data_IF_944758873181
#
_entry.id   IF_944758873181
#
_cell.length_a   1.000
_cell.length_b   1.000
_cell.length_c   1.000
_cell.angle_alpha   90.00
_cell.angle_beta   90.00
_cell.angle_gamma   90.00
#
_symmetry.space_group_name_H-M   'P 1'
#
loop_
_entity.id
_entity.type
_entity.pdbx_description
1 polymer ?
#
# COMPACT_ATOMS: atom_id res chain seq x y z
N UNK A 1 5.94 0.73 13.07
CA UNK A 1 4.65 1.82 12.74
C UNK A 1 3.87 1.65 13.98
N UNK A 2 3.51 2.89 14.37
CA UNK A 2 3.07 3.41 15.19
C UNK A 2 1.67 2.69 15.40
N UNK A 3 1.19 2.31 16.79
CA UNK A 3 -0.25 1.36 16.96
C UNK A 3 -1.20 2.31 16.28
N UNK A 4 -1.50 3.59 16.37
CA UNK A 4 -2.36 4.46 16.32
C UNK A 4 -2.49 4.25 14.20
N UNK A 5 -1.74 4.20 13.60
CA UNK A 5 -1.43 4.58 12.48
C UNK A 5 -1.74 2.42 11.51
N UNK A 6 -2.09 1.91 12.60
CA UNK A 6 -2.73 0.11 12.49
C UNK A 6 -4.45 0.14 12.51
N UNK A 7 -4.73 -0.66 11.21
CA UNK A 7 -6.00 -1.34 11.07
C UNK A 7 -6.08 -2.28 12.23
N UNK A 8 -6.65 -2.39 13.12
CA UNK A 8 -6.77 -3.24 14.12
C UNK A 8 -7.74 -4.33 14.76
N UNK A 9 -9.38 -3.72 13.76
CA UNK A 9 -10.06 -4.60 14.18
C UNK A 9 -10.27 -5.57 13.06
N UNK A 10 -10.67 -7.12 13.12
CA UNK A 10 -11.53 -7.52 12.27
C UNK A 10 -12.34 -7.37 11.53
N UNK A 11 -13.43 -6.80 12.24
CA UNK A 11 -14.34 -6.13 11.83
C UNK A 11 -14.28 -5.69 10.53
N UNK A 12 -13.16 -4.11 10.98
CA UNK A 12 -12.83 -3.05 10.13
C UNK A 12 -12.01 -3.76 9.00
N UNK A 13 -11.33 -4.82 8.99
CA UNK A 13 -10.55 -5.33 7.58
C UNK A 13 -11.74 -5.79 7.01
N UNK A 14 -12.72 -6.43 7.43
CA UNK A 14 -13.58 -7.27 6.39
C UNK A 14 -14.60 -5.84 5.82
N UNK A 15 -14.77 -5.21 6.85
CA UNK A 15 -15.53 -3.61 5.97
C UNK A 15 -14.59 -3.26 5.03
N UNK A 16 -13.42 -3.11 4.95
CA UNK A 16 -12.72 -2.45 4.00
C UNK A 16 -12.57 -2.98 2.26
N UNK A 17 -12.26 -4.82 2.96
CA UNK A 17 -12.45 -5.91 1.81
C UNK A 17 -14.14 -5.73 1.26
N UNK A 18 -15.43 -5.76 1.80
CA UNK A 18 -16.22 -5.74 1.30
C UNK A 18 -16.62 -4.32 0.69
N UNK A 19 -16.51 -3.03 1.29
CA UNK A 19 -17.06 -1.90 1.10
C UNK A 19 -15.89 -1.21 0.65
N UNK A 20 -14.71 -1.53 0.15
CA UNK A 20 -13.63 -0.20 -0.07
C UNK A 20 -13.51 -0.72 -1.62
N UNK A 21 -12.32 0.02 -1.62
CA UNK A 21 -12.04 0.07 -3.55
C UNK A 21 -10.96 -0.82 -3.74
N UNK A 22 -10.91 -1.75 -4.74
CA UNK A 22 -9.04 -2.66 -4.91
C UNK A 22 -8.82 -2.60 -6.02
N UNK A 23 -7.28 -2.76 -6.06
CA UNK A 23 -7.04 -2.37 -7.21
C UNK A 23 -5.38 -3.89 -6.97
N UNK A 24 -5.37 -4.80 -7.61
CA UNK A 24 -4.30 -5.63 -7.52
C UNK A 24 -3.40 -6.00 -8.44
N UNK A 25 -2.15 -6.62 -8.32
CA UNK A 25 -1.37 -7.12 -9.34
C UNK A 25 -0.44 -8.44 -9.02
N UNK A 26 0.17 -9.02 -9.72
CA UNK A 26 0.41 -10.12 -9.41
C UNK A 26 1.19 -10.73 -8.22
N UNK A 27 1.55 -9.72 -7.11
CA UNK A 27 2.01 -9.85 -5.98
C UNK A 27 1.01 -9.76 -4.91
N UNK A 28 0.01 -8.50 -5.08
CA UNK A 28 -0.56 -7.95 -3.88
C UNK A 28 -2.27 -7.18 -4.12
N UNK A 29 -2.87 -7.20 -3.62
CA UNK A 29 -3.91 -6.51 -3.21
C UNK A 29 -4.13 -5.32 -2.82
N UNK A 30 -4.92 -4.12 -3.29
CA UNK A 30 -4.90 -3.40 -2.10
C UNK A 30 -6.68 -2.32 -2.04
N UNK A 31 -6.86 -3.01 -0.95
CA UNK A 31 -8.01 -2.45 -0.62
C UNK A 31 -8.11 -1.20 0.00
N UNK A 32 -9.34 -0.18 -0.12
CA UNK A 32 -9.14 1.15 0.79
C UNK A 32 -10.19 1.25 0.73
N UNK A 33 -10.93 2.01 1.67
CA UNK A 33 -11.77 3.03 2.03
C UNK A 33 -11.62 3.98 3.05
N UNK A 34 -12.73 4.85 2.95
CA UNK A 34 -12.55 6.10 3.76
C UNK A 34 -12.56 6.01 5.10
N UNK A 35 -12.03 6.83 5.82
CA UNK A 35 -11.97 6.44 7.64
C UNK A 35 -12.30 7.44 8.42
N UNK A 36 -12.65 8.99 7.22
CA UNK A 36 -13.24 10.06 8.51
C UNK A 36 -12.17 10.27 9.22
N UNK A 37 -10.61 9.99 9.33
CA UNK A 37 -9.90 10.43 10.62
C UNK A 37 -8.84 11.47 9.88
N UNK A 38 -8.21 12.16 10.84
CA UNK A 38 -7.30 13.38 10.53
C UNK A 38 -5.77 12.49 9.94
N UNK A 39 -5.94 10.96 10.03
CA UNK A 39 -4.50 10.42 9.14
C UNK A 39 -5.40 9.00 8.83
N UNK A 40 -4.18 8.72 8.29
CA UNK A 40 -4.58 7.01 7.47
C UNK A 40 -4.38 5.91 7.97
N UNK A 41 -4.82 4.27 8.47
CA UNK A 41 -4.47 3.83 9.08
C UNK A 41 -3.81 2.22 8.33
N UNK A 42 -3.17 1.94 8.10
CA UNK A 42 -2.30 1.04 7.24
C UNK A 42 -3.31 -0.68 8.32
N UNK A 43 -2.90 -1.87 7.13
CA UNK A 43 -2.84 -3.20 7.29
C UNK A 43 -2.36 -3.84 6.62
N UNK A 44 -2.39 -5.29 6.79
CA UNK A 44 -1.01 -6.13 6.02
C UNK A 44 -1.70 -7.49 6.61
N UNK A 45 -2.38 -8.16 5.16
CA UNK A 45 -2.93 -9.46 5.46
C UNK A 45 -2.22 -10.68 5.34
N UNK A 46 -1.23 -11.91 5.67
CA UNK A 46 -0.54 -12.72 4.64
C UNK A 46 -1.54 -13.68 5.12
N UNK A 47 -1.92 -14.59 4.09
CA UNK A 47 -2.87 -15.98 4.61
C UNK A 47 -2.21 -17.31 4.95
N UNK A 48 -2.08 -18.14 5.67
CA UNK A 48 -2.01 -19.29 5.26
C UNK A 48 -1.35 -19.91 4.01
N UNK A 49 -1.79 -19.78 3.15
CA UNK A 49 -1.56 -20.35 1.65
C UNK A 49 -0.11 -20.13 1.46
N UNK A 50 0.59 -18.64 2.06
CA UNK A 50 1.54 -18.31 1.79
C UNK A 50 3.25 -19.05 2.13
N UNK A 51 2.70 -19.74 3.02
CA UNK A 51 3.87 -21.29 3.51
C UNK A 51 3.53 -20.71 5.16
N UNK A 52 4.56 -21.53 5.66
CA UNK A 52 4.82 -21.68 7.03
C UNK A 52 4.94 -20.33 8.18
N UNK A 53 4.95 -20.13 9.19
CA UNK A 53 4.84 -18.84 9.74
C UNK A 53 6.36 -18.07 9.51
N UNK A 54 7.25 -18.99 9.37
CA UNK A 54 8.68 -18.06 9.14
C UNK A 54 8.50 -17.29 7.69
N UNK A 55 8.18 -17.86 7.12
CA UNK A 55 8.14 -17.52 5.60
C UNK A 55 6.96 -16.24 5.45
N UNK A 56 5.65 -16.41 6.31
CA UNK A 56 4.66 -15.46 6.30
C UNK A 56 5.14 -13.99 6.72
N UNK A 57 5.82 -14.54 8.15
CA UNK A 57 6.45 -13.40 8.55
C UNK A 57 7.32 -12.69 8.15
N UNK A 58 7.79 -13.21 7.60
CA UNK A 58 9.02 -12.38 6.57
C UNK A 58 8.30 -11.60 5.62
N UNK A 59 6.98 -11.82 4.95
CA UNK A 59 6.45 -11.03 3.64
C UNK A 59 5.46 -10.17 4.74
N UNK A 60 5.20 -10.61 5.68
CA UNK A 60 4.38 -9.39 6.42
C UNK A 60 5.34 -8.24 7.10
N UNK A 61 6.75 -8.87 7.39
CA UNK A 61 7.33 -7.70 7.77
C UNK A 61 8.03 -7.15 6.91
N UNK A 62 8.30 -7.27 5.61
CA UNK A 62 8.29 -6.48 4.19
C UNK A 62 7.24 -5.18 3.70
N UNK A 63 6.18 -5.97 4.24
CA UNK A 63 5.27 -4.92 3.89
C UNK A 63 4.96 -3.91 4.79
N UNK A 64 4.89 -4.75 6.06
CA UNK A 64 4.90 -3.27 6.95
C UNK A 64 5.84 -2.70 7.19
N UNK A 65 7.07 -2.73 6.54
CA UNK A 65 8.03 -1.83 6.60
C UNK A 65 7.96 -1.00 5.32
N UNK A 66 7.35 -1.00 3.72
CA UNK A 66 7.49 -0.44 3.02
C UNK A 66 5.71 0.56 2.77
N UNK A 67 5.52 0.19 3.90
CA UNK A 67 4.30 0.84 4.40
C UNK A 67 4.75 2.45 5.00
N UNK A 68 5.46 1.21 6.29
CA UNK A 68 5.87 2.61 7.12
C UNK A 68 6.63 3.36 6.35
N UNK A 69 7.60 3.48 5.32
CA UNK A 69 8.35 4.19 4.72
C UNK A 69 7.40 5.51 3.51
N UNK A 70 6.14 4.51 3.27
CA UNK A 70 5.70 5.46 2.59
C UNK A 70 4.14 6.11 3.20
N UNK A 71 4.08 5.96 4.46
CA UNK A 71 3.37 6.67 5.30
C UNK A 71 2.96 8.09 5.54
N UNK A 72 4.33 8.34 4.96
CA UNK A 72 4.06 9.97 4.99
C UNK A 72 3.42 10.64 3.50
N UNK A 73 4.06 9.82 2.75
CA UNK A 73 3.69 10.56 1.03
C UNK A 73 2.11 9.63 0.82
N UNK A 74 1.51 9.26 1.59
CA UNK A 74 -0.40 8.90 2.03
C UNK A 74 -1.21 9.99 1.72
N UNK A 75 -1.92 9.85 0.85
CA UNK A 75 -2.94 10.82 1.82
C UNK A 75 -3.85 10.43 3.12
N UNK A 76 -3.97 11.30 3.81
CA UNK A 76 -4.86 11.14 5.09
C UNK A 76 -6.28 10.80 5.20
N UNK A 77 -7.01 9.88 5.86
CA UNK A 77 -7.73 9.42 5.68
C UNK A 77 -8.48 8.50 5.40
N UNK A 78 -7.62 7.28 5.28
CA UNK A 78 -7.85 6.13 4.33
C UNK A 78 -7.36 5.08 5.51
N UNK A 79 -8.30 4.03 5.44
CA UNK A 79 -7.71 3.05 6.20
C UNK A 79 -7.26 1.96 4.49
N UNK A 80 -6.44 1.48 4.80
CA UNK A 80 -5.85 0.62 3.59
C UNK A 80 -4.84 -0.46 4.02
N UNK A 81 -5.55 -1.56 3.18
CA UNK A 81 -4.91 -3.36 3.77
C UNK A 81 -4.28 -3.73 2.38
N UNK A 82 -2.50 -4.20 2.80
CA UNK A 82 -2.59 -5.02 1.53
C UNK A 82 -2.58 -6.28 1.84
N UNK A 83 -2.74 -7.22 0.99
CA UNK A 83 -3.56 -8.94 0.99
C UNK A 83 -2.44 -9.42 0.03
N UNK A 84 -1.39 -9.96 0.45
CA UNK A 84 -0.18 -10.74 -0.22
C UNK A 84 -0.77 -11.97 -0.74
N UNK A 85 -0.42 -12.15 -2.52
CA UNK A 85 -1.08 -13.05 -2.84
C UNK A 85 0.19 -14.08 -2.90
N UNK A 86 -0.36 -15.19 -3.68
CA UNK A 86 0.99 -16.47 -2.73
C UNK A 86 2.29 -16.46 -4.11
N UNK A 87 2.18 -15.37 -5.00
CA UNK A 87 3.88 -15.25 -5.35
C UNK A 87 4.72 -14.19 -4.92
N UNK A 88 3.92 -13.42 -4.13
CA UNK A 88 4.53 -12.79 -3.04
C UNK A 88 5.60 -13.37 -2.03
N UNK A 89 5.04 -14.90 -1.80
CA UNK A 89 5.79 -15.68 -0.85
C UNK A 89 7.32 -15.71 -1.29
N UNK A 90 7.80 -15.65 -2.64
CA UNK A 90 9.34 -15.52 -3.09
C UNK A 90 9.59 -13.80 -3.68
N UNK A 91 8.94 -13.61 -3.30
CA UNK A 91 9.03 -11.77 -3.79
C UNK A 91 10.21 -11.21 -3.21
N UNK A 92 11.36 -10.43 -3.70
CA UNK A 92 12.01 -10.12 -2.60
C UNK A 92 11.26 -8.82 -1.94
N UNK A 93 12.40 -7.46 -0.87
CA UNK A 93 11.42 -5.88 -0.58
C UNK A 93 11.48 -5.42 -1.84
N UNK A 94 12.26 -5.39 -3.23
CA UNK A 94 12.66 -4.19 -3.78
C UNK A 94 11.21 -4.51 -4.75
N UNK A 95 10.73 -5.92 -4.95
CA UNK A 95 9.86 -6.30 -5.45
C UNK A 95 8.38 -5.87 -5.06
N UNK A 96 8.80 -6.20 -3.79
CA UNK A 96 7.12 -6.13 -3.19
C UNK A 96 7.42 -4.58 -3.46
N UNK A 97 7.97 -3.66 -3.08
CA UNK A 97 8.00 -2.38 -2.45
C UNK A 97 7.34 -1.60 -4.01
N UNK A 98 7.57 -2.31 -5.16
CA UNK A 98 7.41 -1.29 -6.70
C UNK A 98 5.93 -2.07 -6.79
N UNK A 99 5.26 -3.35 -6.36
CA UNK A 99 4.38 -3.92 -6.23
C UNK A 99 3.63 -2.68 -5.85
N UNK A 100 3.60 -2.39 -4.11
CA UNK A 100 2.64 -1.49 -3.69
C UNK A 100 2.77 -0.23 -3.88
N UNK A 101 3.75 0.44 -4.63
CA UNK A 101 3.73 1.85 -4.90
C UNK A 101 3.38 2.45 -6.09
N UNK A 102 2.90 0.97 -7.18
CA UNK A 102 1.94 1.12 -8.53
C UNK A 102 0.39 0.67 -7.80
N UNK A 103 0.60 -0.09 -7.03
CA UNK A 103 -1.35 0.20 -7.05
C UNK A 103 -1.61 1.49 -5.65
N UNK A 104 -1.01 1.85 -5.30
CA UNK A 104 -1.03 3.31 -4.48
C UNK A 104 -1.10 4.81 -6.07
N UNK A 105 -0.19 4.30 -6.20
CA UNK A 105 -0.21 5.54 -8.06
C UNK A 105 -1.93 4.93 -8.73
N UNK A 106 -2.30 3.87 -8.54
CA UNK A 106 -3.50 3.60 -9.42
C UNK A 106 -4.23 4.08 -8.70
N UNK A 107 -4.10 3.93 -7.62
CA UNK A 107 -5.72 4.16 -6.72
C UNK A 107 -5.89 6.12 -5.95
N UNK A 108 -4.15 6.54 -6.63
CA UNK A 108 -4.11 7.88 -6.43
C UNK A 108 -4.50 8.13 -5.17
N UNK A 109 -3.73 7.62 -4.31
CA UNK A 109 -3.29 7.79 -2.93
C UNK A 109 -2.53 8.63 -2.30
N UNK A 110 -1.65 8.71 -2.99
CA UNK A 110 -0.70 9.85 -3.04
C UNK A 110 -0.83 11.25 -2.62
N UNK A 111 -0.51 11.83 -1.41
CA UNK A 111 -0.92 13.20 -1.41
C UNK A 111 -0.22 14.04 -2.29
N UNK A 112 -1.13 15.23 -2.06
CA UNK A 112 -0.72 16.30 -3.62
C UNK A 112 0.53 16.96 -2.91
N UNK A 113 0.76 17.28 -1.77
CA UNK A 113 2.37 17.58 -1.51
C UNK A 113 3.18 16.61 -1.45
N UNK A 114 2.99 15.35 -1.60
CA UNK A 114 4.01 14.36 -1.82
C UNK A 114 3.89 14.44 -3.80
N UNK A 115 2.71 14.41 -4.51
CA UNK A 115 2.76 14.48 -5.70
C UNK A 115 3.42 16.00 -6.33
N UNK A 116 3.70 16.85 -5.28
CA UNK A 116 4.22 18.16 -5.90
C UNK A 116 6.29 17.90 -5.89
N UNK A 117 6.22 17.39 -4.62
CA UNK A 117 8.10 16.81 -4.92
C UNK A 117 8.43 15.99 -5.50
N UNK A 118 7.08 15.33 -5.96
CA UNK A 118 8.09 14.14 -7.20
C UNK A 118 8.18 14.89 -8.64
N UNK A 119 7.37 15.74 -8.49
CA UNK A 119 7.34 16.59 -9.70
C UNK A 119 8.09 17.61 -10.23
N UNK A 120 8.78 18.26 -9.08
CA UNK A 120 9.99 18.82 -8.51
C UNK A 120 11.29 17.78 -8.90
N UNK A 121 11.64 16.70 -8.28
CA UNK A 121 12.05 15.59 -8.70
C UNK A 121 12.31 15.34 -10.17
N UNK A 122 11.35 14.63 -10.66
CA UNK A 122 11.11 14.19 -11.68
C UNK A 122 11.30 15.47 -12.83
N UNK A 123 11.70 17.00 -12.86
CA UNK A 123 11.99 17.21 -13.59
C UNK A 123 12.86 17.02 -13.92
N UNK A 124 13.72 16.76 -12.96
CA UNK A 124 15.14 16.17 -13.65
C UNK A 124 14.76 15.19 -14.72
N UNK A 125 15.21 14.42 -15.32
CA UNK A 125 14.93 13.80 -16.26
C UNK A 125 13.35 13.46 -16.31
N UNK A 126 13.11 13.69 -16.60
CA UNK A 126 11.71 13.34 -16.91
C UNK A 126 10.97 11.78 -16.33
N UNK A 127 10.12 11.80 -16.28
CA UNK A 127 9.67 11.08 -16.34
C UNK A 127 8.38 11.42 -16.23
N UNK A 128 8.19 11.88 -17.08
CA UNK A 128 7.02 11.96 -16.82
C UNK A 128 5.99 11.59 -16.63
N UNK A 129 5.49 11.64 -16.71
CA UNK A 129 5.02 11.32 -16.51
C UNK A 129 4.40 10.87 -16.92
N UNK A 130 4.16 11.01 -16.45
CA UNK A 130 3.15 10.22 -16.60
C UNK A 130 2.75 10.93 -16.41
N UNK A 131 2.49 10.04 -16.06
CA UNK A 131 1.84 10.14 -16.00
C UNK A 131 1.62 10.79 -15.55
N UNK A 132 1.10 10.52 -15.29
CA UNK A 132 0.58 10.77 -15.66
C UNK A 132 0.28 10.38 -15.67
N UNK A 133 0.09 10.61 -15.49
CA UNK A 133 0.06 10.39 -15.26
C UNK A 133 -1.15 9.76 -16.10
N UNK A 134 -1.07 9.80 -15.72
CA UNK A 134 -2.08 9.51 -15.97
C UNK A 134 -1.98 9.10 -15.74
N UNK A 135 -2.22 9.45 -15.55
CA UNK A 135 -2.44 9.10 -15.37
C UNK A 135 -2.93 8.66 -15.13
N UNK A 136 -3.40 8.47 -15.34
CA UNK A 136 -3.70 8.55 -14.72
C UNK A 136 -3.40 8.32 -14.83
#
# INVERSE_FOLDING_TARGET
MKRVYRVRSDQRFQEIRRQGRSYSNAWLVLCFLPNQLLYSRFGVVVNSRLGNAVRRNRVKRRLREILRLRQRTIQAGWDLVLIARQPARNAGYWELESACTRLLERARLFSDTNLADRVLSDREPGKANRSQAEAG
#
